data_IF_431329268004
#
_entry.id   IF_431329268004
#
_cell.length_a   1.000
_cell.length_b   1.000
_cell.length_c   1.000
_cell.angle_alpha   90.00
_cell.angle_beta   90.00
_cell.angle_gamma   90.00
#
_symmetry.space_group_name_H-M   'P 1'
#
loop_
_entity.id
_entity.type
_entity.pdbx_description
1 polymer ?
#
# COMPACT_ATOMS: atom_id res chain seq x y z
N UNK A 1 3.73 22.15 8.07
CA UNK A 1 4.55 22.42 6.25
C UNK A 1 6.08 22.32 6.50
N UNK A 2 6.61 23.03 7.59
CA UNK A 2 7.82 23.00 7.36
C UNK A 2 8.50 21.56 7.52
N UNK A 3 8.17 20.66 8.38
CA UNK A 3 8.49 18.74 8.44
C UNK A 3 8.32 18.35 7.31
N UNK A 4 7.12 18.61 6.44
CA UNK A 4 7.05 18.26 5.27
C UNK A 4 8.24 18.48 3.90
N UNK A 5 8.43 19.43 4.16
CA UNK A 5 9.04 20.35 3.50
C UNK A 5 10.68 19.27 3.97
N UNK A 6 11.43 19.67 4.79
CA UNK A 6 12.18 18.73 5.56
C UNK A 6 12.72 17.73 5.15
N UNK A 7 11.41 16.71 5.01
CA UNK A 7 11.57 15.32 4.80
C UNK A 7 11.61 15.30 3.33
N UNK A 8 10.81 15.99 2.46
CA UNK A 8 11.42 16.06 1.17
C UNK A 8 12.50 16.37 0.57
N UNK A 9 12.86 17.38 1.37
CA UNK A 9 14.86 18.32 0.62
C UNK A 9 15.56 17.02 1.09
N UNK A 10 15.27 15.95 2.19
CA UNK A 10 16.18 14.59 2.62
C UNK A 10 16.29 13.64 1.51
N UNK A 11 15.30 13.57 0.79
CA UNK A 11 14.82 12.33 -0.33
C UNK A 11 16.19 12.80 -1.25
N UNK A 12 15.88 14.05 -1.72
CA UNK A 12 17.42 14.68 -2.33
C UNK A 12 18.63 15.27 -2.23
N UNK A 13 18.98 15.07 -0.92
CA UNK A 13 20.26 15.64 -0.11
C UNK A 13 21.40 14.80 0.60
N UNK A 14 23.09 14.52 0.71
CA UNK A 14 23.61 14.01 1.37
C UNK A 14 23.65 13.14 2.90
N UNK A 15 22.25 13.26 3.23
CA UNK A 15 21.50 12.97 4.64
C UNK A 15 21.65 11.57 4.97
N UNK A 16 22.52 10.73 5.98
CA UNK A 16 22.31 9.84 6.20
C UNK A 16 20.86 8.95 6.48
N UNK A 17 20.64 7.47 6.55
CA UNK A 17 19.76 7.42 7.13
C UNK A 17 19.29 7.42 8.41
N UNK A 18 20.33 7.99 9.89
CA UNK A 18 19.83 8.14 10.71
C UNK A 18 19.16 9.39 10.70
N UNK A 19 18.99 10.46 10.01
CA UNK A 19 18.34 12.09 9.82
C UNK A 19 17.45 11.44 9.26
N UNK A 20 17.41 10.25 8.25
CA UNK A 20 15.61 10.40 7.75
C UNK A 20 14.71 9.33 8.33
N UNK A 21 15.52 8.79 9.07
CA UNK A 21 14.63 7.79 10.26
C UNK A 21 14.27 9.11 11.44
N UNK A 22 14.98 9.55 12.17
CA UNK A 22 14.75 10.21 13.48
C UNK A 22 13.24 11.41 13.14
N UNK A 23 13.66 11.90 11.41
CA UNK A 23 12.41 12.60 11.01
C UNK A 23 11.04 12.02 10.69
N UNK A 24 11.00 10.95 10.25
CA UNK A 24 10.03 9.91 10.17
C UNK A 24 9.33 9.38 11.47
N UNK A 25 10.18 9.40 12.29
CA UNK A 25 9.51 8.97 14.02
C UNK A 25 8.86 10.46 14.63
N UNK A 26 9.51 11.14 14.16
CA UNK A 26 8.77 12.36 14.81
C UNK A 26 7.59 12.90 13.80
N UNK A 27 7.83 12.65 12.15
CA UNK A 27 6.36 12.64 11.72
C UNK A 27 5.48 11.77 12.12
N UNK A 28 5.89 10.48 12.56
CA UNK A 28 4.68 9.21 13.54
C UNK A 28 4.19 9.54 14.64
N UNK A 29 5.25 11.08 15.37
CA UNK A 29 4.78 11.03 16.78
C UNK A 29 3.13 12.80 16.08
N UNK A 30 4.11 13.54 15.35
CA UNK A 30 3.06 14.21 14.98
C UNK A 30 2.00 13.94 14.32
N UNK A 31 2.00 13.12 13.61
CA UNK A 31 0.36 12.33 12.81
C UNK A 31 -0.23 11.90 14.41
N UNK A 32 0.61 10.86 14.86
CA UNK A 32 -0.40 10.64 16.11
C UNK A 32 -1.18 11.71 17.05
N UNK A 33 -0.18 12.40 17.29
CA UNK A 33 -0.75 14.26 18.27
C UNK A 33 -2.02 14.40 17.42
N UNK A 34 -1.62 14.55 16.11
CA UNK A 34 -2.37 15.59 15.34
C UNK A 34 -3.23 14.95 13.73
N UNK A 35 -4.00 13.84 14.05
CA UNK A 35 -4.37 12.62 13.08
C UNK A 35 -4.85 13.78 11.73
N UNK A 36 -5.00 14.63 11.41
CA UNK A 36 -5.68 15.54 10.50
C UNK A 36 -4.46 15.65 9.66
N UNK A 37 -3.16 15.47 10.17
CA UNK A 37 -2.47 15.73 9.11
C UNK A 37 -2.39 14.67 7.79
N UNK A 38 -3.06 13.14 8.13
CA UNK A 38 -3.10 12.14 6.98
C UNK A 38 -4.12 12.64 6.05
N UNK A 39 -5.05 13.76 6.23
CA UNK A 39 -5.65 14.49 4.98
C UNK A 39 -4.73 15.24 3.95
N UNK A 40 -3.47 15.70 4.37
CA UNK A 40 -2.80 16.45 3.61
C UNK A 40 -2.33 15.30 2.24
N UNK A 41 -2.59 15.68 1.28
CA UNK A 41 -1.86 14.48 -0.01
C UNK A 41 -0.58 14.93 -0.11
N UNK A 42 -0.26 16.44 0.26
CA UNK A 42 1.68 16.45 -0.01
C UNK A 42 2.11 15.69 1.12
N UNK A 43 1.97 15.68 1.95
CA UNK A 43 2.43 14.46 3.13
C UNK A 43 2.38 12.95 2.51
N UNK A 44 1.64 12.15 2.04
CA UNK A 44 1.15 11.10 1.13
C UNK A 44 2.14 11.20 0.17
N UNK A 45 2.60 11.99 -0.77
CA UNK A 45 2.88 12.18 -2.48
C UNK A 45 4.60 12.20 -1.17
N UNK A 46 4.81 13.25 -0.46
CA UNK A 46 6.47 13.10 0.35
C UNK A 46 6.70 11.85 0.85
N UNK A 47 5.52 10.94 1.57
CA UNK A 47 6.20 9.63 1.91
C UNK A 47 6.16 8.64 0.77
N UNK A 48 5.39 8.76 0.13
CA UNK A 48 4.94 7.79 -1.48
C UNK A 48 6.54 7.96 -2.13
N UNK A 49 7.43 9.42 -2.23
CA UNK A 49 8.61 9.90 -2.55
C UNK A 49 9.92 8.90 -2.14
N UNK A 50 9.67 9.30 -0.79
CA UNK A 50 11.01 8.55 0.18
C UNK A 50 11.03 7.17 0.00
N UNK A 51 10.19 6.67 -0.52
CA UNK A 51 9.89 4.99 -0.76
C UNK A 51 11.18 4.17 -1.81
N UNK A 52 12.00 5.34 -3.08
CA UNK A 52 12.90 5.25 -3.39
C UNK A 52 14.28 6.06 -2.85
N UNK A 53 14.70 5.85 -1.49
CA UNK A 53 15.78 5.81 -1.10
C UNK A 53 16.47 4.62 -1.58
N UNK A 54 18.04 4.82 -1.38
CA UNK A 54 18.61 3.22 -1.24
C UNK A 54 18.74 2.41 0.06
N UNK A 55 18.09 3.10 1.04
CA UNK A 55 18.30 2.93 2.58
C UNK A 55 16.96 1.97 2.82
N UNK A 56 17.34 0.41 2.96
CA UNK A 56 15.98 -0.42 3.29
C UNK A 56 15.60 -0.21 4.21
N UNK A 57 16.15 0.36 5.69
CA UNK A 57 15.40 0.80 7.21
C UNK A 57 14.63 1.80 6.75
N UNK A 58 14.62 2.26 5.91
CA UNK A 58 13.97 3.61 5.63
C UNK A 58 12.84 3.02 5.24
N UNK A 59 12.94 2.68 3.43
CA UNK A 59 12.44 2.24 2.70
C UNK A 59 10.86 0.99 4.03
N UNK A 60 11.49 0.25 4.46
CA UNK A 60 10.70 -0.40 5.67
C UNK A 60 9.72 0.34 6.63
N UNK A 61 10.54 1.55 7.38
CA UNK A 61 10.04 2.58 7.70
C UNK A 61 8.51 2.97 7.44
N UNK A 62 8.97 3.63 5.86
CA UNK A 62 8.25 4.51 4.97
C UNK A 62 6.65 3.46 4.65
N UNK A 63 7.06 2.16 4.36
CA UNK A 63 6.08 0.96 4.14
C UNK A 63 5.16 1.11 4.79
N UNK A 64 6.22 0.87 6.17
CA UNK A 64 4.81 0.71 7.70
C UNK A 64 4.06 1.84 8.15
N UNK A 65 4.65 2.87 7.98
CA UNK A 65 3.79 3.90 8.40
C UNK A 65 2.41 4.57 7.49
N UNK A 66 2.92 4.30 6.22
CA UNK A 66 1.72 4.65 5.36
C UNK A 66 0.70 3.41 5.43
N UNK A 67 1.17 2.22 6.17
CA UNK A 67 0.48 1.17 5.94
C UNK A 67 -0.49 1.21 7.20
N UNK A 68 -0.11 1.95 8.79
CA UNK A 68 -0.44 2.24 9.61
C UNK A 68 -1.81 3.57 9.11
N UNK A 69 -1.02 4.32 8.54
CA UNK A 69 -2.57 5.65 8.33
C UNK A 69 -3.63 5.33 7.96
N UNK A 70 -4.32 4.48 7.70
CA UNK A 70 -6.04 4.43 7.32
C UNK A 70 -6.13 3.73 8.40
N UNK A 71 -5.88 2.95 9.60
CA UNK A 71 -6.12 2.63 10.70
C UNK A 71 -6.18 3.80 12.31
N UNK A 72 -5.44 4.59 11.90
CA UNK A 72 -5.24 6.13 12.35
C UNK A 72 -6.79 6.85 12.20
N UNK A 73 -6.67 7.15 10.47
CA UNK A 73 -7.96 7.89 10.35
C UNK A 73 -8.88 7.49 10.80
N UNK A 74 -8.93 5.64 10.43
CA UNK A 74 -10.41 5.37 10.92
C UNK A 74 -10.48 5.33 12.28
N UNK A 75 -9.69 5.10 13.30
CA UNK A 75 -9.66 5.56 14.58
C UNK A 75 -10.16 6.84 15.09
N UNK A 76 -9.64 7.66 14.61
CA UNK A 76 -10.27 9.51 14.72
C UNK A 76 -10.96 10.04 13.96
N UNK A 77 -12.07 8.80 13.24
CA UNK A 77 -13.09 9.58 12.29
C UNK A 77 -12.66 10.46 11.66
N UNK A 78 -11.62 10.10 10.39
CA UNK A 78 -11.21 10.96 10.02
C UNK A 78 -11.67 9.87 8.52
N UNK A 79 -13.23 10.45 7.78
CA UNK A 79 -13.54 10.06 5.89
C UNK A 79 -12.90 10.35 4.71
N UNK A 80 -12.04 11.31 4.99
CA UNK A 80 -11.53 12.04 3.68
C UNK A 80 -10.38 11.18 3.24
N UNK A 81 -9.79 10.15 3.78
CA UNK A 81 -8.72 9.17 3.67
C UNK A 81 -8.94 7.59 3.06
N UNK A 82 -8.97 7.22 1.89
CA UNK A 82 -9.50 6.77 1.38
C UNK A 82 -8.41 5.78 0.56
N UNK A 83 -8.42 4.76 0.05
CA UNK A 83 -7.77 4.24 -0.99
C UNK A 83 -7.53 5.14 -2.69
N UNK A 84 -8.61 6.17 -2.71
CA UNK A 84 -8.45 7.07 -3.95
C UNK A 84 -7.10 7.91 -3.62
N UNK A 85 -6.74 8.86 -2.22
CA UNK A 85 -5.79 9.48 -1.54
C UNK A 85 -4.80 8.34 -1.89
N UNK A 86 -4.52 7.01 -1.35
CA UNK A 86 -3.16 6.60 -1.75
C UNK A 86 -2.71 6.32 -3.18
N UNK A 87 -3.87 5.90 -3.96
CA UNK A 87 -3.45 6.03 -5.54
C UNK A 87 -3.15 7.34 -6.08
N UNK A 88 -3.70 8.33 -5.75
CA UNK A 88 -2.88 9.53 -6.21
C UNK A 88 -1.88 9.68 -5.65
N UNK A 89 -1.08 9.37 -4.77
CA UNK A 89 -0.27 9.70 -4.05
C UNK A 89 0.96 8.48 -4.86
N UNK A 90 0.72 7.03 -5.15
CA UNK A 90 1.26 6.37 -5.79
C UNK A 90 1.37 6.64 -7.70
N UNK A 91 0.04 7.45 -8.08
CA UNK A 91 0.35 7.76 -9.71
C UNK A 91 1.41 9.32 -9.78
N UNK A 92 1.40 10.22 -8.42
CA UNK A 92 2.38 11.48 -8.45
C UNK A 92 3.58 11.12 -8.16
N UNK A 93 4.20 9.47 -7.77
CA UNK A 93 5.58 8.67 -7.61
C UNK A 93 5.95 8.25 -8.98
N UNK A 94 5.11 7.79 -9.43
CA UNK A 94 5.37 7.15 -11.06
C UNK A 94 5.57 8.32 -12.30
N UNK A 95 4.93 9.69 -11.34
CA UNK A 95 5.14 10.91 -12.55
C UNK A 95 6.23 11.35 -12.10
N UNK A 96 6.65 11.46 -11.41
CA UNK A 96 7.64 12.44 -10.61
C UNK A 96 8.78 11.66 -10.09
N UNK A 97 9.13 10.64 -9.86
CA UNK A 97 10.02 9.96 -9.38
C UNK A 97 10.94 8.65 -10.48
N UNK A 98 9.71 7.83 -10.14
CA UNK A 98 10.21 6.95 -11.65
C UNK A 98 9.53 6.92 -12.74
N UNK A 99 9.56 5.89 -13.52
CA UNK A 99 8.71 6.45 -15.04
C UNK A 99 8.26 4.77 -15.07
N UNK A 100 8.01 4.35 -14.31
CA UNK A 100 7.37 2.68 -14.03
C UNK A 100 6.02 2.97 -15.24
N UNK A 101 6.24 1.72 -16.55
CA UNK A 101 4.79 1.15 -16.95
C UNK A 101 3.21 1.22 -15.94
N UNK A 102 3.38 0.57 -14.57
CA UNK A 102 2.42 0.85 -14.27
C UNK A 102 3.15 1.41 -12.44
N UNK A 103 2.27 1.54 -11.81
CA UNK A 103 2.07 2.79 -10.61
C UNK A 103 2.73 2.14 -9.27
N UNK A 104 2.17 0.47 -9.40
CA UNK A 104 2.89 -0.28 -8.25
C UNK A 104 3.95 -1.35 -8.61
N UNK A 105 4.57 -1.30 -9.99
CA UNK A 105 5.66 -2.18 -10.27
C UNK A 105 6.58 -2.24 -9.02
N UNK A 106 7.37 -1.26 -8.43
CA UNK A 106 8.53 -0.88 -7.80
C UNK A 106 7.95 -2.15 -6.65
N UNK A 107 6.73 -1.99 -6.04
CA UNK A 107 5.95 -2.71 -5.07
C UNK A 107 6.18 -4.42 -5.31
N UNK A 108 5.57 -4.70 -6.19
CA UNK A 108 5.93 -5.82 -6.72
C UNK A 108 7.32 -6.58 -6.67
N UNK A 109 8.32 -5.62 -7.50
CA UNK A 109 9.64 -5.55 -7.33
C UNK A 109 10.00 -5.26 -6.47
N UNK A 110 9.93 -5.07 -5.42
CA UNK A 110 10.66 -4.72 -3.79
C UNK A 110 10.42 -6.54 -2.90
N UNK A 111 9.26 -6.76 -3.19
CA UNK A 111 9.11 -8.46 -3.02
C UNK A 111 10.37 -9.26 -3.51
N UNK A 112 10.58 -8.92 -4.88
CA UNK A 112 11.51 -9.88 -5.44
C UNK A 112 12.99 -9.62 -5.09
N UNK A 113 13.47 -8.41 -5.37
CA UNK A 113 14.91 -7.74 -5.25
C UNK A 113 15.23 -7.37 -3.83
N UNK A 114 14.49 -7.36 -2.81
CA UNK A 114 15.02 -6.73 -1.92
C UNK A 114 16.28 -7.93 -1.23
N UNK A 115 17.11 -7.19 -0.51
CA UNK A 115 17.40 -8.66 0.65
C UNK A 115 16.54 -8.72 2.28
N UNK A 116 16.39 -7.12 2.63
CA UNK A 116 15.58 -7.56 3.87
C UNK A 116 14.32 -8.42 4.07
N UNK A 117 14.21 -9.31 4.77
CA UNK A 117 12.99 -9.41 5.13
C UNK A 117 11.95 -8.48 5.97
N UNK A 118 12.18 -7.65 6.49
CA UNK A 118 11.62 -6.65 6.99
C UNK A 118 10.72 -5.69 6.30
N UNK A 119 11.91 -5.86 4.99
CA UNK A 119 11.38 -4.31 4.14
C UNK A 119 10.44 -5.41 3.07
N UNK A 120 10.48 -6.59 2.66
CA UNK A 120 9.17 -7.39 1.85
C UNK A 120 8.13 -8.05 2.75
N UNK A 121 8.39 -7.94 4.20
CA UNK A 121 7.03 -7.81 4.78
C UNK A 121 6.04 -6.30 5.53
N UNK A 122 7.01 -5.12 4.90
CA UNK A 122 6.28 -3.55 5.11
C UNK A 122 6.09 -3.39 3.50
N UNK A 123 6.30 -4.03 2.49
CA UNK A 123 5.67 -3.97 1.19
C UNK A 123 4.34 -5.05 1.09
N UNK A 124 4.59 -5.94 2.01
CA UNK A 124 3.16 -7.19 1.60
C UNK A 124 2.28 -6.35 2.29
N UNK A 125 2.56 -5.94 3.47
CA UNK A 125 1.61 -4.94 4.32
C UNK A 125 1.02 -4.20 3.77
N UNK A 126 1.69 -2.95 2.98
CA UNK A 126 1.65 -2.07 2.33
C UNK A 126 0.35 -2.60 0.86
N UNK A 127 0.61 -3.65 -0.02
CA UNK A 127 0.20 -4.09 -0.91
C UNK A 127 -1.50 -4.61 -0.14
N UNK A 128 -1.33 -5.17 1.38
CA UNK A 128 -2.64 -5.89 1.87
C UNK A 128 -3.34 -4.41 2.10
N UNK A 129 -2.83 -3.55 2.63
CA UNK A 129 -3.61 -2.26 3.41
C UNK A 129 -4.40 -1.26 2.03
N UNK A 130 -3.77 -1.59 1.20
CA UNK A 130 -4.25 -0.81 -0.38
C UNK A 130 -5.45 -1.46 -0.68
N UNK A 131 -5.66 -2.49 -0.83
CA UNK A 131 -6.57 -3.43 -0.83
C UNK A 131 -7.68 -3.60 -0.01
N UNK A 132 -7.61 -3.58 1.26
CA UNK A 132 -8.27 -3.73 2.42
C UNK A 132 -8.67 -1.99 2.38
N UNK A 133 -8.67 -1.05 2.51
CA UNK A 133 -8.95 0.58 1.99
C UNK A 133 -10.08 0.52 1.15
N UNK A 134 -10.14 -0.28 -0.05
CA UNK A 134 -11.16 -0.24 -1.04
C UNK A 134 -12.68 -0.86 -0.30
N UNK A 135 -13.29 0.23 0.16
CA UNK A 135 -14.82 -0.29 0.43
C UNK A 135 -15.55 -1.02 -0.71
N UNK A 136 -15.65 -0.57 -2.11
CA UNK A 136 -16.39 -1.58 -3.21
C UNK A 136 -15.15 -2.84 -3.46
N UNK A 137 -16.25 -3.82 -3.59
CA UNK A 137 -16.03 -5.10 -4.28
C UNK A 137 -15.33 -4.94 -5.30
N UNK A 138 -15.68 -3.93 -6.58
CA UNK A 138 -15.14 -3.91 -7.44
C UNK A 138 -13.84 -3.26 -8.11
N UNK A 139 -13.55 -2.26 -6.54
CA UNK A 139 -12.44 -1.46 -6.78
C UNK A 139 -11.43 -2.43 -6.33
N UNK A 140 -11.81 -3.59 -4.85
CA UNK A 140 -10.60 -4.64 -4.61
C UNK A 140 -10.58 -5.62 -5.40
N UNK A 141 -10.98 -5.88 -6.18
CA UNK A 141 -10.79 -6.77 -7.44
C UNK A 141 -9.81 -6.43 -8.45
N UNK A 142 -10.43 -5.24 -9.08
CA UNK A 142 -9.32 -4.53 -9.78
C UNK A 142 -8.30 -4.47 -9.56
N UNK A 143 -7.74 -3.74 -8.17
CA UNK A 143 -6.86 -3.86 -7.93
C UNK A 143 -6.00 -4.85 -7.40
N UNK A 144 -6.58 -5.87 -7.13
CA UNK A 144 -6.01 -7.51 -6.75
C UNK A 144 -5.38 -7.79 -8.03
N UNK A 145 -6.39 -7.57 -8.82
CA UNK A 145 -5.85 -7.85 -10.62
C UNK A 145 -4.75 -7.18 -11.18
N UNK A 146 -4.43 -5.95 -10.99
CA UNK A 146 -3.25 -5.19 -11.15
C UNK A 146 -2.05 -6.01 -10.38
N UNK A 147 -2.54 -5.90 -8.88
CA UNK A 147 -1.17 -6.82 -8.79
C UNK A 147 -0.80 -8.44 -8.89
N UNK A 148 -1.63 -9.00 -9.14
CA UNK A 148 -1.37 -10.62 -10.05
C UNK A 148 -0.72 -10.34 -11.50
N UNK A 149 -1.30 -9.11 -12.10
CA UNK A 149 -0.46 -8.90 -13.75
C UNK A 149 0.83 -8.37 -13.40
N UNK A 150 1.29 -7.66 -12.30
CA UNK A 150 2.18 -7.45 -11.93
C UNK A 150 3.44 -8.77 -11.52
N UNK A 151 2.49 -10.25 -10.72
CA UNK A 151 3.61 -11.06 -10.93
C UNK A 151 3.79 -10.97 -9.08
N UNK A 152 2.93 -10.68 -8.24
CA UNK A 152 2.55 -10.61 -7.07
C UNK A 152 2.88 -12.33 -6.59
N UNK A 153 1.79 -13.10 -7.16
CA UNK A 153 1.58 -14.45 -7.23
C UNK A 153 2.64 -15.56 -7.31
N UNK A 154 3.50 -14.89 -7.95
CA UNK A 154 4.78 -15.57 -8.15
C UNK A 154 6.21 -15.11 -7.00
N UNK A 155 5.74 -13.97 -7.03
CA UNK A 155 6.96 -13.57 -5.66
C UNK A 155 6.55 -14.26 -4.76
N UNK A 156 5.07 -14.74 -4.49
CA UNK A 156 4.98 -15.35 -2.61
C UNK A 156 5.71 -16.77 -3.00
N UNK A 157 6.06 -17.70 -4.39
CA UNK A 157 6.84 -18.58 -3.98
C UNK A 157 7.88 -18.27 -3.75
N UNK A 158 8.57 -17.48 -3.97
CA UNK A 158 9.65 -17.20 -3.66
C UNK A 158 9.93 -16.87 -2.11
N UNK A 159 9.23 -15.94 -1.87
CA UNK A 159 8.62 -15.41 -0.33
C UNK A 159 8.39 -16.93 0.58
N UNK A 160 7.85 -17.70 0.32
CA UNK A 160 7.24 -19.05 1.16
C UNK A 160 8.71 -19.63 1.60
N UNK A 161 9.69 -19.60 0.42
CA UNK A 161 10.92 -20.47 0.69
C UNK A 161 11.67 -19.72 2.19
N UNK A 162 11.91 -18.04 2.78
CA UNK A 162 12.06 -17.59 4.20
C UNK A 162 11.70 -18.17 4.69
N UNK A 163 10.61 -19.00 5.18
CA UNK A 163 9.72 -19.64 6.29
C UNK A 163 9.66 -18.18 7.11
N UNK A 164 9.11 -16.92 7.15
CA UNK A 164 8.93 -16.07 7.69
C UNK A 164 7.74 -16.14 8.01
N UNK A 165 7.18 -16.47 9.00
CA UNK A 165 5.46 -16.39 9.75
C UNK A 165 4.37 -15.16 9.40
N UNK A 166 5.29 -14.11 9.75
CA UNK A 166 4.71 -13.05 9.00
C UNK A 166 4.43 -12.74 8.03
N UNK A 167 5.03 -13.21 6.98
CA UNK A 167 5.18 -13.29 5.70
C UNK A 167 4.16 -13.89 5.38
N UNK A 168 4.00 -15.34 5.68
CA UNK A 168 3.56 -16.39 5.29
C UNK A 168 1.87 -15.83 5.90
N UNK A 169 1.52 -15.21 6.82
CA UNK A 169 0.16 -15.21 7.29
C UNK A 169 -0.20 -13.98 6.33
N UNK A 170 0.68 -12.59 6.22
CA UNK A 170 0.19 -11.81 5.11
C UNK A 170 -0.01 -12.39 3.82
N UNK A 171 1.04 -13.51 3.05
CA UNK A 171 0.44 -14.33 2.07
C UNK A 171 -1.08 -15.05 2.02
N UNK A 172 -1.20 -15.54 2.96
CA UNK A 172 -2.58 -16.22 3.26
C UNK A 172 -3.53 -15.18 3.52
N UNK A 173 -3.64 -13.91 4.05
CA UNK A 173 -4.16 -13.16 4.29
C UNK A 173 -4.91 -12.59 2.66
N UNK A 174 -4.02 -12.06 1.98
CA UNK A 174 -3.90 -11.97 0.45
C UNK A 174 -5.07 -12.66 -0.22
N UNK A 175 -4.52 -14.03 -0.28
CA UNK A 175 -5.32 -15.19 -1.02
C UNK A 175 -6.52 -15.59 -0.29
N UNK A 176 -6.78 -15.30 0.98
CA UNK A 176 -7.99 -15.61 1.19
C UNK A 176 -9.01 -14.53 1.29
N UNK A 177 -8.76 -13.48 0.94
CA UNK A 177 -9.10 -12.22 0.68
C UNK A 177 -9.60 -12.06 -0.94
N UNK A 178 -8.95 -13.12 -1.66
CA UNK A 178 -9.12 -13.10 -2.85
C UNK A 178 -10.06 -14.16 -3.20
N UNK A 179 -10.05 -14.88 -2.69
CA UNK A 179 -11.06 -16.35 -2.69
C UNK A 179 -12.26 -15.48 -2.62
N UNK A 180 -12.25 -15.27 -1.52
CA UNK A 180 -13.33 -14.34 -0.65
C UNK A 180 -14.28 -13.44 -1.60
N UNK A 181 -13.79 -12.73 -1.96
CA UNK A 181 -13.82 -11.77 -3.21
C UNK A 181 -14.18 -12.39 -4.44
N UNK A 182 -13.87 -13.33 -4.91
CA UNK A 182 -14.24 -13.94 -6.42
C UNK A 182 -15.77 -14.67 -6.16
N UNK A 183 -15.81 -15.53 -5.25
CA UNK A 183 -17.06 -15.72 -4.42
C UNK A 183 -17.93 -14.89 -4.50
N UNK A 184 -18.04 -14.15 -3.85
CA UNK A 184 -18.98 -12.60 -3.86
C UNK A 184 -19.20 -12.50 -5.07
N UNK A 185 -18.19 -12.16 -6.25
CA UNK A 185 -18.54 -11.54 -7.64
C UNK A 185 -19.79 -13.02 -8.28
N UNK A 186 -19.00 -14.20 -8.09
CA UNK A 186 -19.75 -15.09 -8.85
C UNK A 186 -21.63 -15.32 -8.04
N UNK A 187 -21.27 -15.15 -6.95
CA UNK A 187 -22.65 -15.11 -6.17
C UNK A 187 -23.41 -13.49 -7.19
N UNK A 188 -22.93 -12.32 -7.01
CA UNK A 188 -23.47 -11.46 -7.41
C UNK A 188 -23.76 -11.85 -9.08
N UNK A 189 -22.90 -12.10 -9.44
CA UNK A 189 -23.28 -12.90 -11.23
C UNK A 189 -24.25 -13.24 -11.09
N UNK A 190 -24.34 -14.82 -10.73
CA UNK A 190 -25.37 -15.49 -10.58
C UNK A 190 -26.73 -15.27 -9.95
N UNK A 191 -26.96 -14.09 -9.36
CA UNK A 191 -28.32 -13.68 -8.73
C UNK A 191 -28.44 -12.70 -10.06
N UNK A 192 -27.76 -12.12 -10.95
CA UNK A 192 -27.89 -10.85 -11.79
C UNK A 192 -28.68 -12.25 -13.01
N UNK A 193 -28.08 -13.13 -13.16
CA UNK A 193 -28.52 -13.86 -14.20
C UNK A 193 -29.85 -14.46 -13.90
N UNK A 194 -30.21 -14.79 -12.52
CA UNK A 194 -31.10 -15.40 -12.07
C UNK A 194 -32.60 -14.22 -12.50
N UNK A 195 -32.78 -13.08 -12.21
CA UNK A 195 -33.20 -11.88 -12.67
C UNK A 195 -33.80 -12.03 -13.97
N UNK A 196 -32.66 -11.55 -14.40
CA UNK A 196 -33.14 -11.27 -16.25
C UNK A 196 -33.66 -12.93 -16.62
N UNK A 197 -34.02 -14.12 -15.62
CA UNK A 197 -34.66 -15.40 -16.21
C UNK A 197 -36.10 -15.12 -15.83
N UNK A 198 -36.48 -14.42 -14.68
CA UNK A 198 -37.63 -14.20 -14.05
C UNK A 198 -38.77 -13.06 -14.44
N UNK A 199 -38.28 -12.11 -15.80
CA UNK A 199 -38.74 -11.38 -16.39
C UNK A 199 -39.26 -10.93 -17.63
N UNK A 200 -40.09 -12.42 -17.48
CA UNK A 200 -40.94 -12.73 -19.14
C UNK A 200 -42.15 -13.99 -18.74
N UNK A 201 -43.03 -13.40 -17.70
CA UNK A 201 -44.16 -14.53 -17.28
C UNK A 201 -45.29 -13.05 -17.17
#
# INVERSE_FOLDING_TARGET
MMLIDCIYNINTGPNGPEVQMALLEILEIEINHNPSLIKNQTMLNTLTILTNTTHEIVKSFVYTLLSALPTIAATNQILDVNYHTYSLAFTYYNENVETENHRFEHLVEGLWNESSVQLKQSVLGLVNMLICSCQELSNRVELRKEFTELGILDAFKKLKKLKNIQLLDQMEFFKSEMNSDEEKQGSLSSRHRAAFRGEFD
#
